data_IF_879497535450
#
_entry.id   IF_879497535450
#
_cell.length_a   1.000
_cell.length_b   1.000
_cell.length_c   1.000
_cell.angle_alpha   90.00
_cell.angle_beta   90.00
_cell.angle_gamma   90.00
#
_symmetry.space_group_name_H-M   'P 1'
#
loop_
_entity.id
_entity.type
_entity.pdbx_description
1 polymer ?
#
# COMPACT_ATOMS: atom_id res chain seq x y z
N UNK A 1 -14.96 -27.21 -65.58
CA UNK A 1 -14.76 -26.63 -63.98
C UNK A 1 -15.38 -25.18 -63.83
N UNK A 2 -16.26 -25.93 -62.98
CA UNK A 2 -17.07 -24.47 -62.71
C UNK A 2 -17.08 -23.83 -61.87
N UNK A 3 -17.12 -22.54 -62.42
CA UNK A 3 -16.33 -21.14 -62.19
C UNK A 3 -17.19 -20.68 -60.83
N UNK A 4 -18.07 -21.45 -59.85
CA UNK A 4 -18.64 -21.17 -58.26
C UNK A 4 -17.63 -21.78 -58.00
N UNK A 5 -17.32 -22.93 -58.44
CA UNK A 5 -16.35 -23.35 -56.54
C UNK A 5 -15.02 -22.83 -56.60
N UNK A 6 -14.67 -21.93 -57.44
CA UNK A 6 -13.60 -21.04 -57.71
C UNK A 6 -13.25 -20.25 -56.48
N UNK A 7 -14.27 -19.52 -56.94
CA UNK A 7 -15.11 -17.98 -56.29
C UNK A 7 -14.95 -18.35 -54.37
N UNK A 8 -15.31 -19.26 -54.40
CA UNK A 8 -16.26 -19.83 -52.60
C UNK A 8 -15.20 -20.34 -51.97
N UNK A 9 -13.70 -20.61 -52.88
CA UNK A 9 -12.54 -21.20 -52.33
C UNK A 9 -11.98 -19.87 -51.88
N UNK A 10 -12.03 -18.65 -52.64
CA UNK A 10 -11.05 -17.64 -52.21
C UNK A 10 -11.19 -16.71 -51.17
N UNK A 11 -12.90 -16.43 -51.59
CA UNK A 11 -13.59 -16.17 -50.27
C UNK A 11 -13.42 -16.67 -48.43
N UNK A 12 -13.36 -17.41 -48.99
CA UNK A 12 -12.98 -18.79 -47.54
C UNK A 12 -10.96 -18.58 -46.62
N UNK A 13 -10.48 -18.57 -48.22
CA UNK A 13 -9.14 -18.32 -47.94
C UNK A 13 -8.90 -16.38 -47.02
N UNK A 14 -9.71 -15.82 -47.65
CA UNK A 14 -9.41 -14.42 -47.22
C UNK A 14 -10.37 -14.41 -45.83
N UNK A 15 -10.92 -14.59 -45.28
CA UNK A 15 -11.70 -14.95 -43.77
C UNK A 15 -10.65 -15.62 -42.81
N UNK A 16 -9.53 -16.29 -43.40
CA UNK A 16 -8.52 -17.11 -42.69
C UNK A 16 -7.43 -16.10 -42.48
N UNK A 17 -7.59 -14.95 -43.35
CA UNK A 17 -6.06 -14.09 -43.71
C UNK A 17 -6.22 -13.22 -42.32
N UNK A 18 -7.13 -13.04 -41.92
CA UNK A 18 -7.24 -11.38 -41.00
C UNK A 18 -7.18 -11.14 -39.40
N UNK A 19 -6.98 -12.88 -38.94
CA UNK A 19 -6.93 -13.17 -37.84
C UNK A 19 -4.94 -13.17 -37.39
N UNK A 20 -4.05 -12.28 -37.69
CA UNK A 20 -2.80 -12.08 -37.84
C UNK A 20 -2.58 -12.01 -35.62
N UNK A 21 -3.15 -13.08 -35.14
CA UNK A 21 -3.08 -13.32 -33.76
C UNK A 21 -1.62 -12.80 -33.34
N UNK A 22 -1.78 -11.18 -32.51
CA UNK A 22 -0.21 -10.84 -32.07
C UNK A 22 0.22 -11.77 -31.26
N UNK A 23 0.89 -12.92 -31.06
CA UNK A 23 1.90 -13.46 -30.55
C UNK A 23 2.30 -13.01 -29.28
N UNK A 24 1.60 -12.66 -28.09
CA UNK A 24 2.93 -12.16 -26.96
C UNK A 24 2.22 -11.11 -26.68
N UNK A 25 1.33 -10.40 -26.99
CA UNK A 25 -0.06 -9.43 -26.60
C UNK A 25 -0.89 -9.94 -25.54
N UNK A 26 -1.28 -9.31 -24.48
CA UNK A 26 -2.18 -9.92 -23.41
C UNK A 26 -3.65 -10.01 -24.84
N UNK A 27 -4.40 -11.06 -24.43
CA UNK A 27 -5.76 -11.41 -25.17
C UNK A 27 -6.70 -10.12 -24.39
N UNK A 28 -7.46 -9.35 -25.04
CA UNK A 28 -8.57 -8.65 -24.62
C UNK A 28 -8.13 -6.93 -25.23
N UNK A 29 -9.07 -6.10 -24.51
CA UNK A 29 -8.41 -4.63 -24.55
C UNK A 29 -7.24 -4.19 -23.64
N UNK A 30 -6.20 -3.43 -24.72
CA UNK A 30 -5.36 -3.44 -23.93
C UNK A 30 -5.53 -1.93 -22.79
N UNK A 31 -6.39 -1.29 -23.25
CA UNK A 31 -6.89 -0.06 -22.06
C UNK A 31 -7.13 -0.93 -20.59
N UNK A 32 -8.12 -1.77 -20.73
CA UNK A 32 -8.79 -3.04 -19.31
C UNK A 32 -7.50 -3.32 -18.78
N UNK A 33 -6.22 -4.48 -19.48
CA UNK A 33 -5.12 -4.64 -19.17
C UNK A 33 -4.30 -3.76 -17.97
N UNK A 34 -3.84 -2.22 -19.13
CA UNK A 34 -3.01 -1.00 -18.62
C UNK A 34 -3.86 -0.74 -16.95
N UNK A 35 -5.06 -0.56 -17.06
CA UNK A 35 -6.30 -0.01 -15.91
C UNK A 35 -5.87 -0.82 -14.60
N UNK A 36 -6.20 -2.25 -15.22
CA UNK A 36 -5.61 -3.36 -14.34
C UNK A 36 -4.57 -3.30 -13.16
N UNK A 37 -3.25 -3.48 -14.01
CA UNK A 37 -1.96 -3.02 -13.99
C UNK A 37 -1.68 -1.81 -12.92
N UNK A 38 -2.52 -1.06 -13.32
CA UNK A 38 -2.57 0.55 -12.36
C UNK A 38 -2.68 0.41 -11.43
N UNK A 39 -3.95 -0.36 -10.97
CA UNK A 39 -4.80 -0.62 -9.90
C UNK A 39 -4.07 -1.45 -8.99
N UNK A 40 -2.89 -2.20 -9.88
CA UNK A 40 -1.82 -3.10 -8.56
C UNK A 40 -1.13 -2.16 -8.46
N UNK A 41 -0.36 -1.18 -8.77
CA UNK A 41 1.12 -0.65 -8.26
C UNK A 41 2.04 -0.82 -9.18
N UNK A 42 1.61 -2.12 -10.29
CA UNK A 42 2.40 -2.84 -11.07
C UNK A 42 3.34 -2.24 -11.74
N UNK A 43 5.10 -1.79 -12.37
CA UNK A 43 5.65 -1.68 -12.84
C UNK A 43 5.03 -1.75 -14.63
N UNK A 44 5.40 -1.04 -15.25
CA UNK A 44 4.70 -1.19 -17.03
C UNK A 44 5.27 -2.71 -17.51
N UNK A 45 4.52 -3.30 -17.80
CA UNK A 45 4.48 -4.68 -18.48
C UNK A 45 4.69 -4.28 -20.11
N UNK A 46 4.42 -3.38 -20.34
CA UNK A 46 4.11 -3.04 -22.27
C UNK A 46 4.64 -1.71 -22.05
N UNK A 47 5.16 -1.28 -23.61
CA UNK A 47 5.38 -2.45 -24.72
C UNK A 47 6.33 -3.25 -24.28
N UNK A 48 6.40 -4.75 -24.85
CA UNK A 48 7.36 -5.61 -24.93
C UNK A 48 7.87 -6.10 -25.87
N UNK A 49 9.20 -7.25 -26.03
CA UNK A 49 9.86 -7.68 -26.78
C UNK A 49 8.73 -8.89 -27.54
N UNK A 50 8.11 -9.33 -27.21
CA UNK A 50 7.06 -10.51 -27.49
C UNK A 50 5.78 -9.43 -28.06
N UNK A 51 5.29 -8.11 -28.09
CA UNK A 51 4.17 -7.45 -28.22
C UNK A 51 4.40 -5.86 -28.67
N UNK A 52 4.39 -6.08 -29.96
CA UNK A 52 4.41 -4.92 -30.57
C UNK A 52 3.10 -4.25 -30.52
N UNK A 53 2.98 -3.03 -30.06
CA UNK A 53 2.21 -2.19 -30.23
C UNK A 53 2.26 -0.70 -31.05
N UNK A 54 1.06 -0.30 -31.90
CA UNK A 54 1.44 0.53 -32.36
C UNK A 54 1.12 1.58 -32.15
N UNK A 55 1.25 2.94 -32.00
CA UNK A 55 1.34 4.12 -31.16
C UNK A 55 -0.12 4.45 -31.11
N UNK A 56 -1.31 4.49 -31.09
CA UNK A 56 -2.43 4.51 -30.47
C UNK A 56 -3.46 3.59 -29.97
N UNK A 57 -1.96 2.23 -29.87
CA UNK A 57 -2.38 1.34 -28.94
C UNK A 57 -1.13 1.46 -27.57
N UNK A 58 -0.62 2.03 -27.57
CA UNK A 58 0.97 2.20 -26.49
C UNK A 58 0.02 3.74 -25.70
N UNK A 59 -0.61 4.43 -26.62
CA UNK A 59 -1.46 5.53 -25.79
C UNK A 59 -2.74 5.85 -24.96
N UNK A 60 -3.52 4.22 -25.58
CA UNK A 60 -4.57 3.61 -24.88
C UNK A 60 -4.33 2.85 -23.80
N UNK A 61 -3.29 1.87 -23.52
CA UNK A 61 -2.58 1.51 -22.66
C UNK A 61 -2.39 2.70 -21.39
N UNK A 62 -1.30 3.18 -22.01
CA UNK A 62 -0.91 3.99 -20.82
C UNK A 62 -1.69 4.82 -20.28
N UNK A 63 -2.75 5.66 -20.95
CA UNK A 63 -3.91 6.50 -20.53
C UNK A 63 -4.52 5.35 -19.50
N UNK A 64 -5.19 4.33 -19.78
CA UNK A 64 -5.88 3.76 -19.10
C UNK A 64 -5.14 3.08 -17.55
N UNK A 65 -3.66 3.09 -17.98
CA UNK A 65 -3.09 2.68 -16.92
C UNK A 65 -2.25 3.74 -15.81
N UNK A 66 -2.29 4.97 -16.17
CA UNK A 66 -2.41 6.26 -15.72
C UNK A 66 -4.00 6.02 -15.16
N UNK A 67 -4.38 5.81 -15.25
CA UNK A 67 -6.02 6.00 -14.52
C UNK A 67 -6.22 4.95 -13.43
N UNK A 68 -5.54 4.02 -13.98
CA UNK A 68 -5.15 3.14 -12.37
C UNK A 68 -4.64 3.16 -11.42
N UNK A 69 -3.21 3.65 -11.62
CA UNK A 69 -2.46 4.53 -11.24
C UNK A 69 -2.87 5.43 -10.34
N UNK A 70 -3.93 6.30 -10.67
CA UNK A 70 -4.35 7.36 -9.89
C UNK A 70 -5.06 6.98 -8.96
N UNK A 71 -5.97 5.95 -8.80
CA UNK A 71 -5.99 5.14 -7.95
C UNK A 71 -5.50 3.92 -6.39
N UNK A 72 -4.34 4.10 -7.58
CA UNK A 72 -3.74 3.01 -6.33
C UNK A 72 -2.28 4.20 -5.49
N UNK A 73 -2.01 5.21 -6.18
CA UNK A 73 -1.12 6.20 -5.78
C UNK A 73 -1.85 7.34 -4.70
N UNK A 74 -3.07 6.52 -3.62
CA UNK A 74 -3.83 7.24 -3.09
C UNK A 74 -2.96 7.33 -1.18
N UNK A 75 -3.31 8.78 -0.69
CA UNK A 75 -2.12 8.85 0.40
C UNK A 75 -2.57 7.75 1.13
N UNK A 76 -3.68 7.27 1.72
CA UNK A 76 -4.07 6.47 2.68
C UNK A 76 -3.33 5.02 2.17
N UNK A 77 -3.48 4.67 1.06
CA UNK A 77 -2.76 3.17 0.61
C UNK A 77 -1.39 3.28 0.81
N UNK A 78 -0.44 4.44 0.20
CA UNK A 78 0.34 4.75 0.68
C UNK A 78 1.18 4.42 2.03
N UNK A 79 0.22 5.64 2.97
CA UNK A 79 0.31 4.99 4.84
C UNK A 79 -0.13 3.54 5.39
N UNK A 80 -0.50 3.19 4.64
CA UNK A 80 -0.74 1.50 4.74
C UNK A 80 0.53 0.46 4.69
N UNK A 81 0.81 0.99 3.38
CA UNK A 81 2.10 0.35 2.79
C UNK A 81 3.31 0.41 3.83
N UNK A 82 3.27 1.89 4.60
CA UNK A 82 4.06 2.22 5.37
C UNK A 82 4.32 1.46 6.79
N UNK A 83 2.84 1.40 7.15
CA UNK A 83 2.58 0.30 8.51
C UNK A 83 2.79 -0.70 8.16
N UNK A 84 3.15 -1.47 6.93
CA UNK A 84 3.70 -3.13 6.69
C UNK A 84 4.68 -3.08 6.69
N UNK A 85 5.38 -1.96 6.56
CA UNK A 85 7.03 -2.04 6.09
C UNK A 85 7.38 -2.50 4.92
N UNK A 86 6.05 -2.55 3.79
CA UNK A 86 6.09 -2.32 2.53
C UNK A 86 7.25 -1.51 2.04
N UNK A 87 8.09 -1.55 0.65
CA UNK A 87 8.51 -0.20 -0.16
C UNK A 87 8.09 0.09 -1.60
N UNK A 88 6.46 0.32 -1.11
CA UNK A 88 5.47 0.36 -2.85
C UNK A 88 6.86 1.40 -3.70
N UNK A 89 6.34 1.02 -5.23
CA UNK A 89 7.15 1.87 -6.00
C UNK A 89 6.57 2.99 -6.68
N UNK A 90 6.97 3.73 -5.72
CA UNK A 90 6.36 5.54 -5.78
C UNK A 90 6.81 6.07 -7.42
N UNK A 91 8.41 5.74 -7.47
CA UNK A 91 8.16 6.20 -9.48
C UNK A 91 7.14 5.58 -10.07
N UNK A 92 6.28 4.77 -10.30
CA UNK A 92 5.07 4.22 -10.94
C UNK A 92 3.73 5.36 -10.66
N UNK A 93 3.67 6.10 -9.52
CA UNK A 93 2.95 7.57 -9.05
C UNK A 93 2.97 8.47 -10.57
N UNK A 94 1.84 9.09 -10.73
CA UNK A 94 1.58 10.36 -11.45
C UNK A 94 2.54 11.25 -10.64
N UNK A 95 3.42 12.54 -11.11
CA UNK A 95 4.08 13.68 -10.65
C UNK A 95 3.02 14.15 -9.15
N UNK A 96 2.39 14.41 -9.70
CA UNK A 96 0.90 15.17 -8.74
C UNK A 96 0.84 14.18 -7.79
N UNK A 97 0.91 13.16 -7.55
CA UNK A 97 0.58 12.21 -6.45
C UNK A 97 2.06 11.76 -5.72
N UNK A 98 2.84 11.56 -6.61
CA UNK A 98 4.23 11.42 -5.62
C UNK A 98 4.67 11.59 -4.89
N UNK A 99 4.66 12.37 -4.56
CA UNK A 99 5.10 13.37 -3.47
C UNK A 99 4.10 13.12 -2.25
N UNK A 100 3.08 13.10 -2.21
CA UNK A 100 1.97 12.68 -0.90
C UNK A 100 2.14 11.60 -0.93
N UNK A 101 2.01 10.42 -1.79
CA UNK A 101 1.84 8.98 -1.69
C UNK A 101 3.39 8.44 -0.38
N UNK A 102 4.28 9.38 -1.35
CA UNK A 102 5.71 8.98 -0.60
C UNK A 102 6.07 9.17 1.16
N UNK A 103 5.81 10.37 0.84
CA UNK A 103 5.47 10.92 2.05
C UNK A 103 4.39 10.28 2.85
N UNK A 104 3.32 9.44 2.74
CA UNK A 104 2.44 8.88 3.71
C UNK A 104 3.23 7.43 3.78
N UNK A 105 3.55 6.83 2.87
CA UNK A 105 4.39 5.40 3.00
C UNK A 105 5.82 6.01 4.41
N UNK A 106 6.57 6.97 3.71
CA UNK A 106 7.66 7.11 4.96
C UNK A 106 6.71 7.52 6.44
N UNK A 107 5.67 8.33 6.24
CA UNK A 107 5.12 8.61 7.75
C UNK A 107 4.20 6.94 8.32
N UNK A 108 3.79 6.50 7.76
CA UNK A 108 3.37 4.58 7.82
C UNK A 108 4.63 4.17 8.73
N UNK A 109 6.08 4.12 7.79
CA UNK A 109 7.39 3.33 7.99
C UNK A 109 7.90 3.99 9.54
N UNK A 110 7.68 4.99 9.95
CA UNK A 110 8.00 5.83 10.75
C UNK A 110 7.03 5.32 12.34
N UNK A 111 6.10 5.54 12.06
CA UNK A 111 5.16 5.11 13.30
C UNK A 111 5.49 3.45 13.39
N UNK A 112 4.74 2.92 12.25
CA UNK A 112 5.68 1.22 12.39
C UNK A 112 7.09 1.03 13.11
N UNK A 113 8.28 1.98 12.91
CA UNK A 113 9.15 1.59 14.06
C UNK A 113 9.16 2.00 15.07
N UNK A 114 8.78 3.59 15.68
CA UNK A 114 8.22 3.83 17.03
C UNK A 114 7.59 2.86 17.81
N UNK A 115 6.56 2.21 17.12
CA UNK A 115 5.44 0.99 17.86
C UNK A 115 6.34 -0.43 18.39
N UNK A 116 7.30 -0.45 17.19
CA UNK A 116 8.38 -1.63 17.15
C UNK A 116 9.48 -1.29 18.65
N UNK A 117 9.93 -0.27 18.56
CA UNK A 117 10.93 0.44 19.47
C UNK A 117 10.31 0.76 20.66
N UNK A 118 8.91 0.89 21.27
CA UNK A 118 7.96 1.04 22.33
C UNK A 118 7.96 -0.58 22.88
N UNK A 119 7.19 -1.09 22.45
CA UNK A 119 7.47 -2.84 22.31
C UNK A 119 8.33 -3.17 22.72
N UNK A 120 9.75 -2.90 22.14
CA UNK A 120 10.79 -3.70 22.49
C UNK A 120 11.35 -3.18 23.95
N UNK A 121 10.96 -1.72 24.32
CA UNK A 121 10.91 -1.42 25.50
C UNK A 121 10.59 -2.07 26.84
N UNK A 122 9.09 -2.16 26.56
CA UNK A 122 8.14 -2.94 27.13
C UNK A 122 8.61 -4.10 27.65
N UNK A 123 9.08 -5.19 26.48
CA UNK A 123 9.73 -6.37 26.50
C UNK A 123 10.65 -6.41 27.68
N UNK A 124 12.14 -5.26 27.27
CA UNK A 124 12.67 -5.62 27.96
C UNK A 124 12.85 -5.30 29.84
N UNK A 125 11.85 -4.01 29.72
CA UNK A 125 11.22 -3.84 31.04
C UNK A 125 10.66 -5.30 31.83
N UNK A 126 9.98 -5.52 31.70
CA UNK A 126 9.36 -7.16 31.54
C UNK A 126 10.29 -8.08 32.02
N UNK A 127 11.75 -8.25 30.85
CA UNK A 127 12.70 -9.37 31.05
C UNK A 127 13.86 -8.59 32.62
N UNK A 128 14.09 -7.59 32.61
CA UNK A 128 14.43 -7.02 33.87
C UNK A 128 13.57 -7.50 35.22
N UNK A 129 12.98 -7.20 35.60
CA UNK A 129 11.80 -7.38 36.36
C UNK A 129 11.62 -9.07 36.64
N UNK A 130 11.33 -10.17 35.57
CA UNK A 130 11.58 -11.36 35.91
C UNK A 130 12.78 -11.90 36.25
N UNK A 131 14.07 -11.09 35.98
CA UNK A 131 15.49 -11.19 36.28
C UNK A 131 15.44 -10.45 38.21
N UNK A 132 15.28 -9.41 38.37
CA UNK A 132 14.60 -9.03 39.85
C UNK A 132 13.86 -9.92 40.98
N UNK A 133 13.03 -10.54 40.14
CA UNK A 133 12.22 -11.41 41.00
C UNK A 133 13.51 -12.73 41.31
N UNK A 134 13.92 -13.33 40.38
CA UNK A 134 14.70 -14.52 40.45
C UNK A 134 16.37 -13.75 41.03
N UNK A 135 16.49 -12.96 41.51
CA UNK A 135 17.14 -11.93 42.00
C UNK A 135 18.34 -12.95 43.75
N UNK A 136 18.69 -13.33 44.02
CA UNK A 136 19.33 -13.79 45.72
C UNK A 136 19.80 -12.48 46.01
N UNK A 137 20.14 -11.38 44.78
CA UNK A 137 20.72 -10.05 45.96
C UNK A 137 19.94 -8.94 45.93
N UNK A 138 19.74 -8.91 46.84
CA UNK A 138 18.65 -7.47 47.31
C UNK A 138 19.36 -6.17 46.85
N UNK A 139 20.04 -5.70 46.08
CA UNK A 139 21.20 -4.64 45.59
C UNK A 139 20.98 -4.61 44.22
N UNK A 140 21.13 -5.90 43.81
CA UNK A 140 20.96 -6.15 42.39
C UNK A 140 19.17 -6.34 41.87
N UNK A 141 18.13 -6.80 42.55
CA UNK A 141 16.91 -6.77 42.33
C UNK A 141 16.71 -5.49 42.09
N UNK A 142 17.17 -4.65 43.11
CA UNK A 142 17.00 -3.08 43.21
C UNK A 142 17.13 -2.68 41.95
N UNK A 143 18.66 -2.40 41.22
CA UNK A 143 19.02 -1.70 40.27
C UNK A 143 18.15 -2.17 39.18
N UNK A 144 17.98 -3.41 38.71
CA UNK A 144 17.15 -4.09 37.60
C UNK A 144 15.65 -3.52 37.75
N UNK A 145 15.53 -3.49 38.94
CA UNK A 145 14.10 -2.48 38.90
C UNK A 145 13.89 -1.41 38.74
N UNK A 146 14.40 -0.63 38.96
CA UNK A 146 14.79 1.01 38.82
C UNK A 146 14.92 1.11 37.13
N UNK A 147 15.80 0.47 36.28
CA UNK A 147 15.95 -0.07 35.20
C UNK A 147 15.08 0.06 34.05
N UNK A 148 13.85 -1.29 34.83
CA UNK A 148 12.45 -1.52 34.27
C UNK A 148 11.59 -0.08 34.54
N UNK A 149 11.71 0.26 35.33
CA UNK A 149 11.21 1.90 35.64
C UNK A 149 11.11 2.87 34.97
N UNK A 150 12.63 3.02 34.25
CA UNK A 150 13.30 3.74 33.34
C UNK A 150 12.43 3.49 32.14
N UNK A 151 12.76 2.01 31.73
CA UNK A 151 12.05 1.79 30.51
C UNK A 151 10.65 1.78 30.04
N UNK A 152 9.60 1.72 31.27
CA UNK A 152 8.19 2.09 31.30
C UNK A 152 7.96 3.61 30.85
N UNK A 153 8.28 4.61 31.81
CA UNK A 153 8.90 5.59 31.44
C UNK A 153 8.98 6.40 29.84
N UNK A 154 10.35 5.86 29.80
CA UNK A 154 10.44 5.94 27.83
C UNK A 154 9.80 5.10 26.87
N UNK A 155 8.98 4.39 27.30
CA UNK A 155 7.81 3.76 26.32
C UNK A 155 6.42 4.49 26.36
N UNK A 156 6.27 4.98 27.49
CA UNK A 156 4.94 5.91 27.86
C UNK A 156 5.24 7.28 27.10
N UNK A 157 6.38 7.54 27.14
CA UNK A 157 6.53 9.09 26.54
C UNK A 157 6.45 8.68 24.99
N UNK A 158 7.04 7.46 24.22
CA UNK A 158 7.14 6.84 22.70
C UNK A 158 5.56 6.91 22.42
N UNK A 159 4.77 6.41 23.33
CA UNK A 159 3.48 6.63 23.50
C UNK A 159 3.06 7.89 23.10
N UNK A 160 3.30 8.80 23.89
CA UNK A 160 2.77 10.19 23.59
C UNK A 160 3.11 10.67 21.75
N UNK A 161 4.20 10.11 21.44
CA UNK A 161 4.73 10.68 20.29
C UNK A 161 4.46 9.92 19.26
N UNK A 162 3.84 8.08 19.17
CA UNK A 162 2.75 8.22 18.65
C UNK A 162 1.61 8.19 18.24
N UNK A 163 0.80 9.03 19.30
CA UNK A 163 -0.30 9.62 19.51
C UNK A 163 -0.40 10.78 18.33
N UNK A 164 0.95 11.88 18.64
CA UNK A 164 1.45 12.85 17.60
C UNK A 164 1.37 12.73 16.32
N UNK A 165 1.87 11.50 16.18
CA UNK A 165 2.07 10.84 14.81
C UNK A 165 0.65 10.65 14.37
N UNK A 166 -0.26 10.18 15.06
CA UNK A 166 -1.55 9.50 14.50
C UNK A 166 -2.56 10.81 14.40
N UNK A 167 -2.02 11.70 15.37
CA UNK A 167 -2.99 12.89 15.01
C UNK A 167 -2.60 13.56 13.77
N UNK A 168 -1.28 13.68 12.95
CA UNK A 168 -0.79 14.13 11.86
C UNK A 168 -1.74 13.26 10.80
N UNK A 169 -1.41 12.50 10.72
CA UNK A 169 -1.99 11.35 9.69
C UNK A 169 -3.68 11.17 9.37
N UNK A 170 -4.47 11.45 10.72
CA UNK A 170 -5.82 12.11 10.55
C UNK A 170 -6.10 13.26 10.23
N UNK A 171 -5.22 14.18 10.18
CA UNK A 171 -5.40 15.70 10.07
C UNK A 171 -4.80 15.59 8.13
N UNK A 172 -4.28 14.93 7.94
CA UNK A 172 -3.67 15.33 6.55
C UNK A 172 -4.90 14.08 5.86
N UNK A 173 -5.38 13.39 6.33
CA UNK A 173 -6.57 12.40 5.66
C UNK A 173 -6.12 10.86 5.38
N UNK A 174 -5.10 10.67 5.99
CA UNK A 174 -4.28 9.43 5.77
C UNK A 174 -4.84 8.13 6.72
N UNK A 175 -5.73 8.61 7.64
CA UNK A 175 -6.24 7.62 8.73
C UNK A 175 -7.85 8.31 8.58
N UNK A 176 -8.10 7.11 8.55
CA UNK A 176 -9.89 7.27 9.16
C UNK A 176 -9.72 8.09 10.72
N UNK A 177 -10.47 8.86 10.60
CA UNK A 177 -10.45 9.29 12.18
C UNK A 177 -11.42 8.16 13.05
N UNK A 178 -10.91 7.79 14.15
CA UNK A 178 -11.42 6.90 15.36
C UNK A 178 -12.75 7.62 15.19
N UNK A 179 -13.86 6.46 14.75
CA UNK A 179 -15.11 6.52 15.43
C UNK A 179 -15.32 6.90 16.63
N UNK A 180 -15.16 8.35 17.00
CA UNK A 180 -15.82 8.42 18.30
C UNK A 180 -16.95 8.17 18.61
N UNK A 181 -17.18 7.28 19.32
CA UNK A 181 -18.52 6.40 19.77
C UNK A 181 -19.61 7.18 20.04
N UNK A 182 -20.66 7.79 19.89
CA UNK A 182 -21.53 8.42 19.15
C UNK A 182 -21.97 8.86 20.98
N UNK A 183 -21.61 9.71 21.44
CA UNK A 183 -21.26 10.24 23.16
C UNK A 183 -22.81 10.17 23.26
N UNK A 184 -24.01 8.81 24.00
CA UNK A 184 -24.94 8.65 23.93
C UNK A 184 -25.58 10.15 25.16
N UNK A 185 -26.30 10.78 23.63
CA UNK A 185 -26.78 12.13 24.28
C UNK A 185 -27.18 11.64 25.11
N UNK A 186 -27.23 12.59 26.30
CA UNK A 186 -27.72 12.49 27.99
C UNK A 186 -29.20 12.58 28.08
N UNK A 187 -29.64 11.80 28.57
CA UNK A 187 -31.45 11.77 28.25
C UNK A 187 -32.01 13.09 28.48
N UNK A 188 -32.72 13.13 27.50
CA UNK A 188 -33.15 14.84 27.14
C UNK A 188 -34.27 14.72 28.61
N UNK A 189 -34.18 15.83 29.83
CA UNK A 189 -34.67 15.96 30.65
C UNK A 189 -36.16 15.92 30.62
N UNK A 190 -37.30 15.25 31.52
CA UNK A 190 -38.65 15.01 30.93
C UNK A 190 -38.96 16.64 31.53
N UNK A 191 -39.95 17.38 30.62
CA UNK A 191 -40.58 18.79 31.23
C UNK A 191 -41.86 18.20 31.99
#
# INVERSE_FOLDING_TARGET
MSLPRVLILLSLAALLGACAERSGCPAGDLADFGRAEGERGELPSLPSATCELDEGERDRYHAARALGLSSWCDAQRGFDAGLRGEEPAAEACPLDRRDVFSRAVQTGGFLLQKESEQQQRLQQAQELEAQAEAADDEVKADEWRAQARSLRMDARQAENDLEALRGVAIVEGWMASPSIPEQAQPPADPE
#
